data_IF_518586015905
#
_entry.id   IF_518586015905
#
_cell.length_a   1.000
_cell.length_b   1.000
_cell.length_c   1.000
_cell.angle_alpha   90.00
_cell.angle_beta   90.00
_cell.angle_gamma   90.00
#
_symmetry.space_group_name_H-M   'P 1'
#
loop_
_entity.id
_entity.type
_entity.pdbx_description
1 polymer ?
#
# COMPACT_ATOMS: atom_id res chain seq x y z
N UNK A 1 20.16 -5.49 10.43
CA UNK A 1 19.62 -5.58 9.69
C UNK A 1 19.80 -4.17 8.77
N UNK A 2 19.86 -4.10 7.48
CA UNK A 2 20.62 -2.99 7.02
C UNK A 2 19.14 -1.96 7.02
N UNK A 3 19.59 -1.03 7.78
CA UNK A 3 18.74 0.20 7.71
C UNK A 3 18.73 1.35 5.98
N UNK A 4 17.74 1.13 5.81
CA UNK A 4 17.14 1.88 4.50
C UNK A 4 17.66 3.49 4.77
N UNK A 5 18.63 3.76 3.67
CA UNK A 5 19.08 5.40 4.01
C UNK A 5 19.35 6.47 3.28
N UNK A 6 19.12 7.46 3.81
CA UNK A 6 18.16 8.72 3.13
C UNK A 6 19.18 8.58 1.54
N UNK A 7 18.27 9.10 0.62
CA UNK A 7 17.44 10.28 0.49
C UNK A 7 15.85 9.49 1.51
N UNK A 8 15.36 10.23 2.14
CA UNK A 8 13.98 10.61 3.25
C UNK A 8 13.06 11.55 2.75
N UNK A 9 12.06 11.47 2.20
CA UNK A 9 10.52 12.27 2.29
C UNK A 9 9.84 12.50 3.71
N UNK A 10 9.27 13.71 3.99
CA UNK A 10 8.01 13.17 4.61
C UNK A 10 6.58 12.05 3.64
N UNK A 11 6.30 11.69 4.94
CA UNK A 11 5.55 10.55 4.37
C UNK A 11 4.36 10.97 5.06
N UNK A 12 2.91 10.30 4.15
CA UNK A 12 1.53 10.66 5.03
C UNK A 12 1.24 9.23 5.66
N UNK A 13 2.03 7.80 5.57
CA UNK A 13 1.84 6.34 6.44
C UNK A 13 0.21 6.21 6.32
N UNK A 14 -0.63 6.86 5.18
CA UNK A 14 -2.22 6.77 5.40
C UNK A 14 -2.15 6.95 4.01
N UNK A 15 -1.67 6.71 2.90
CA UNK A 15 -2.04 6.96 1.58
C UNK A 15 -3.13 6.12 1.31
N UNK A 16 -4.40 7.06 1.36
CA UNK A 16 -5.66 6.10 0.69
C UNK A 16 -6.67 6.98 0.41
N UNK A 17 -7.41 6.81 -0.93
CA UNK A 17 -7.69 7.33 -1.97
C UNK A 17 -9.22 8.28 -1.06
N UNK A 18 -9.83 8.18 0.01
CA UNK A 18 -10.19 8.89 1.00
C UNK A 18 -9.32 9.83 1.75
N UNK A 19 -8.36 9.92 1.57
CA UNK A 19 -7.36 10.66 2.58
C UNK A 19 -7.18 11.93 1.51
N UNK A 20 -7.80 11.26 -0.07
CA UNK A 20 -7.00 12.57 -1.03
C UNK A 20 -7.81 13.08 -1.79
N UNK A 21 -8.22 14.39 -2.85
CA UNK A 21 -9.20 15.03 -3.53
C UNK A 21 -8.52 15.64 -4.38
N UNK A 22 -9.76 15.78 -5.39
CA UNK A 22 -9.05 17.08 -6.73
C UNK A 22 -9.82 18.10 -6.28
N UNK A 23 -9.34 19.14 -5.96
CA UNK A 23 -9.98 20.54 -5.86
C UNK A 23 -9.83 21.60 -6.87
N UNK A 24 -10.19 21.97 -7.72
CA UNK A 24 -9.70 22.31 -9.28
C UNK A 24 -8.42 21.41 -10.00
N UNK A 25 -7.74 22.37 -10.16
CA UNK A 25 -6.20 21.99 -10.48
C UNK A 25 -5.28 21.34 -9.36
N UNK A 26 -5.65 21.23 -8.43
CA UNK A 26 -5.11 20.89 -7.23
C UNK A 26 -5.87 19.27 -6.75
N UNK A 27 -4.70 18.90 -6.52
CA UNK A 27 -4.80 17.34 -5.38
C UNK A 27 -3.97 18.32 -4.15
N UNK A 28 -5.73 17.38 -3.14
CA UNK A 28 -5.05 17.85 -2.06
C UNK A 28 -4.92 16.51 -1.24
N UNK A 29 -4.16 16.53 -0.32
CA UNK A 29 -4.02 15.27 0.83
C UNK A 29 -3.98 15.59 2.27
N UNK A 30 -5.10 15.27 2.87
CA UNK A 30 -5.11 15.78 4.21
C UNK A 30 -5.24 14.29 5.41
N UNK A 31 -5.69 14.87 6.38
CA UNK A 31 -5.82 13.48 7.49
C UNK A 31 -4.42 13.15 8.01
N UNK A 32 -3.52 13.79 8.76
CA UNK A 32 -1.96 13.30 8.64
C UNK A 32 -1.18 12.93 10.12
N UNK A 33 -2.39 12.19 10.50
CA UNK A 33 -2.26 11.87 12.48
C UNK A 33 -0.80 10.85 11.88
N UNK A 34 -0.14 10.31 11.13
CA UNK A 34 0.47 9.48 11.33
C UNK A 34 2.29 10.15 10.44
N UNK A 35 2.06 11.25 10.30
CA UNK A 35 2.81 11.98 8.80
C UNK A 35 4.76 11.76 9.92
N UNK A 36 5.31 11.19 9.14
CA UNK A 36 6.21 10.60 9.35
C UNK A 36 7.54 11.25 8.08
N UNK A 37 9.04 10.75 8.75
CA UNK A 37 10.11 10.70 8.10
C UNK A 37 10.68 9.62 7.72
N UNK A 38 10.46 9.35 5.96
CA UNK A 38 11.41 7.94 5.82
C UNK A 38 11.39 7.38 4.46
N UNK A 39 11.36 6.33 3.39
CA UNK A 39 11.57 6.16 2.26
C UNK A 39 10.48 6.59 1.69
N UNK A 40 10.33 7.03 0.38
CA UNK A 40 9.46 7.59 -0.31
C UNK A 40 8.41 6.68 -0.56
N UNK A 41 9.22 5.05 -0.84
CA UNK A 41 8.83 3.82 -0.98
C UNK A 41 7.64 3.31 -0.25
N UNK A 42 7.90 3.87 0.35
CA UNK A 42 6.33 3.14 1.52
C UNK A 42 5.61 3.69 1.65
N UNK A 43 5.29 5.17 0.86
CA UNK A 43 3.63 5.28 0.87
C UNK A 43 3.61 5.13 -0.69
N UNK A 44 4.42 5.22 -1.46
CA UNK A 44 4.13 4.56 -2.90
C UNK A 44 3.17 3.07 -3.28
N UNK A 45 4.24 2.50 -2.16
CA UNK A 45 3.97 1.18 -2.24
C UNK A 45 1.96 1.10 -1.61
N UNK A 46 2.23 1.77 -0.72
CA UNK A 46 0.73 1.91 -0.05
C UNK A 46 -0.34 1.55 -1.16
N UNK A 47 0.32 3.08 -1.67
CA UNK A 47 -1.20 4.17 -2.46
C UNK A 47 -1.17 2.66 -3.84
N UNK A 48 -0.08 2.22 -4.44
CA UNK A 48 -0.48 1.36 -5.47
C UNK A 48 -1.59 0.21 -5.47
N UNK A 49 -0.90 -0.67 -3.97
CA UNK A 49 -1.66 -1.57 -3.94
C UNK A 49 -3.18 -0.95 -3.66
N UNK A 50 -3.41 -0.18 -2.98
CA UNK A 50 -4.90 0.78 -2.74
C UNK A 50 -5.70 0.64 -3.75
N UNK A 51 -5.15 1.35 -4.61
CA UNK A 51 -5.39 1.88 -5.44
C UNK A 51 -6.01 0.45 -6.23
N UNK A 52 -5.04 -0.98 -6.60
CA UNK A 52 -5.96 -1.87 -6.78
C UNK A 52 -7.29 -2.61 -6.11
N UNK A 53 -6.43 -2.66 -4.66
CA UNK A 53 -7.75 -2.93 -3.61
C UNK A 53 -9.00 -2.78 -3.90
N UNK A 54 -8.87 -1.14 -4.84
CA UNK A 54 -10.29 -0.67 -4.78
C UNK A 54 -11.00 -0.55 -6.63
N UNK A 55 -10.31 -1.24 -7.07
CA UNK A 55 -11.00 -1.73 -8.36
C UNK A 55 -10.32 -0.79 -9.56
N UNK A 56 -9.10 -0.43 -8.78
CA UNK A 56 -8.14 0.17 -10.39
C UNK A 56 -7.09 -0.33 -11.15
N UNK A 57 -6.09 0.31 -11.31
CA UNK A 57 -5.09 -0.85 -12.21
C UNK A 57 -4.21 -1.36 -11.04
N UNK A 58 -3.64 -2.43 -12.03
CA UNK A 58 -2.91 -2.88 -11.43
C UNK A 58 -1.52 -2.34 -10.92
N UNK A 59 -0.87 -2.74 -9.60
CA UNK A 59 -0.20 -1.73 -8.67
C UNK A 59 1.18 -1.79 -9.11
N UNK A 60 1.84 -2.59 -9.86
CA UNK A 60 2.92 -2.28 -10.94
C UNK A 60 2.72 -1.23 -12.07
N UNK A 61 1.32 -1.00 -12.79
CA UNK A 61 1.40 -0.18 -13.50
C UNK A 61 1.32 1.57 -12.62
N UNK A 62 0.82 1.91 -11.56
CA UNK A 62 0.64 2.43 -10.49
C UNK A 62 2.28 3.12 -10.19
N UNK A 63 2.92 2.04 -9.70
CA UNK A 63 4.33 2.33 -9.64
C UNK A 63 5.15 3.07 -10.65
N UNK A 64 5.23 2.17 -11.91
CA UNK A 64 5.58 2.91 -13.12
C UNK A 64 5.41 4.52 -13.96
N UNK A 65 4.03 4.93 -12.68
CA UNK A 65 3.81 6.32 -13.30
C UNK A 65 4.90 7.30 -11.91
N UNK A 66 5.05 6.45 -10.96
CA UNK A 66 5.49 7.43 -9.79
C UNK A 66 6.67 7.49 -10.34
N UNK A 67 7.59 6.36 -10.78
CA UNK A 67 9.15 5.68 -11.81
C UNK A 67 9.11 7.24 -12.47
N UNK A 68 8.26 7.58 -12.73
CA UNK A 68 8.64 8.65 -14.08
C UNK A 68 9.18 10.24 -13.71
N UNK A 69 8.70 10.41 -12.44
CA UNK A 69 8.46 11.29 -11.78
C UNK A 69 9.44 11.61 -10.43
N UNK A 70 9.83 10.07 -9.78
CA UNK A 70 10.67 9.68 -8.05
C UNK A 70 11.80 8.37 -8.81
N UNK A 71 12.68 8.96 -8.19
CA UNK A 71 14.15 8.04 -8.40
C UNK A 71 13.70 7.16 -6.96
N UNK A 72 12.77 6.00 -7.80
CA UNK A 72 12.24 5.17 -6.47
C UNK A 72 13.44 3.91 -5.88
N UNK A 73 14.07 3.49 -5.57
CA UNK A 73 14.28 2.26 -4.87
C UNK A 73 13.88 1.03 -4.91
N UNK A 74 14.09 0.43 -5.90
CA UNK A 74 13.69 -1.43 -6.21
C UNK A 74 14.01 -1.87 -4.54
N UNK A 75 14.57 -1.96 -4.12
CA UNK A 75 14.68 -2.88 -2.29
C UNK A 75 14.02 -2.15 -1.80
N UNK A 76 13.67 -0.94 -0.81
CA UNK A 76 13.35 -0.23 -0.78
C UNK A 76 11.37 -0.04 -0.94
N UNK A 77 11.19 -0.51 -2.06
CA UNK A 77 10.11 -0.77 -2.35
C UNK A 77 9.22 -2.14 -2.11
N UNK A 78 10.31 -2.69 -2.24
CA UNK A 78 10.47 -4.46 -1.90
C UNK A 78 10.54 -4.92 -0.13
N UNK A 79 10.66 -3.89 0.36
CA UNK A 79 11.03 -3.71 1.89
C UNK A 79 9.51 -3.08 2.24
N UNK A 80 9.30 -1.83 1.60
CA UNK A 80 7.94 -2.23 1.95
C UNK A 80 6.87 -2.60 2.03
N UNK A 81 6.66 -3.18 0.85
CA UNK A 81 5.75 -4.35 0.08
C UNK A 81 5.48 -5.79 0.71
N UNK A 82 6.59 -6.11 1.58
CA UNK A 82 6.89 -6.96 2.56
C UNK A 82 5.98 -6.80 3.74
N UNK A 83 6.28 -5.63 4.09
CA UNK A 83 6.11 -4.80 5.43
C UNK A 83 4.62 -4.74 5.68
N UNK A 84 3.92 -4.36 4.11
CA UNK A 84 2.48 -4.16 3.88
C UNK A 84 1.48 -5.13 4.17
N UNK A 85 2.30 -6.34 3.32
CA UNK A 85 1.74 -7.73 3.18
C UNK A 85 1.50 -8.04 4.94
N UNK A 86 2.82 -8.15 5.27
CA UNK A 86 2.56 -8.39 6.85
C UNK A 86 2.20 -7.86 7.78
N UNK A 87 1.62 -6.74 7.58
CA UNK A 87 0.76 -5.58 8.28
C UNK A 87 -0.61 -6.03 7.68
N UNK A 88 -1.26 -6.14 6.58
CA UNK A 88 -2.53 -6.71 6.28
C UNK A 88 -3.29 -8.46 6.82
N UNK A 89 -2.01 -9.09 6.42
CA UNK A 89 -1.91 -10.63 6.75
C UNK A 89 -2.71 -10.54 8.43
N UNK A 90 -1.94 -9.83 9.16
CA UNK A 90 -2.07 -9.76 11.05
C UNK A 90 -3.06 -8.92 10.79
N UNK A 91 -3.68 -7.62 10.24
CA UNK A 91 -4.83 -6.72 10.53
C UNK A 91 -6.20 -7.30 10.52
N UNK A 92 -6.18 -8.09 9.41
CA UNK A 92 -7.55 -8.44 8.42
C UNK A 92 -8.25 -9.53 9.32
N UNK A 93 -7.40 -10.01 10.02
CA UNK A 93 -8.18 -11.48 10.76
C UNK A 93 -8.29 -11.31 12.47
N UNK A 94 -7.98 -10.19 12.90
CA UNK A 94 -8.42 -9.18 14.36
C UNK A 94 -9.77 -9.61 14.25
N UNK A 95 -10.69 -9.03 15.36
CA UNK A 95 -11.91 -9.07 15.38
C UNK A 95 -12.31 -7.65 15.01
N UNK A 96 -13.38 -7.51 14.32
CA UNK A 96 -14.52 -6.10 13.89
C UNK A 96 -14.39 -5.57 15.20
N UNK A 97 -14.39 -4.13 14.76
CA UNK A 97 -14.25 -2.80 15.41
C UNK A 97 -15.37 -2.33 15.49
N UNK A 98 -16.21 -1.94 16.70
CA UNK A 98 -16.89 -1.08 17.00
C UNK A 98 -16.86 -0.05 16.45
N UNK A 99 -17.73 0.03 15.28
CA UNK A 99 -18.17 1.59 14.61
C UNK A 99 -17.38 2.00 13.36
N UNK A 100 -16.33 0.55 13.32
CA UNK A 100 -16.05 0.68 11.95
C UNK A 100 -16.31 -0.60 11.07
N UNK A 101 -17.40 -1.33 10.90
CA UNK A 101 -18.03 -2.32 10.53
C UNK A 101 -17.50 -3.33 8.81
N UNK A 102 -16.46 -2.38 8.24
CA UNK A 102 -16.22 -2.78 7.47
C UNK A 102 -14.75 -2.51 6.95
N UNK A 103 -14.03 -2.30 8.11
CA UNK A 103 -12.47 -2.49 8.39
C UNK A 103 -12.06 -3.64 7.95
N UNK A 104 -12.27 -4.92 8.45
CA UNK A 104 -12.01 -6.07 8.08
C UNK A 104 -12.19 -6.38 6.52
N UNK A 105 -13.00 -6.02 6.33
CA UNK A 105 -13.29 -6.07 4.82
C UNK A 105 -12.70 -5.22 3.63
N UNK A 106 -12.02 -4.45 4.08
CA UNK A 106 -11.55 -3.71 3.06
C UNK A 106 -10.07 -3.75 3.80
N UNK A 107 -9.81 -4.57 4.82
CA UNK A 107 -8.00 -4.74 4.80
C UNK A 107 -8.12 -6.02 4.43
N UNK A 108 -8.82 -6.80 4.04
CA UNK A 108 -8.81 -7.97 3.21
C UNK A 108 -8.69 -7.67 2.04
N UNK A 109 -9.33 -7.36 1.40
CA UNK A 109 -8.88 -6.74 0.02
C UNK A 109 -7.39 -6.18 -0.01
N UNK A 110 -7.23 -5.18 0.53
CA UNK A 110 -5.65 -4.41 0.78
C UNK A 110 -4.75 -5.71 0.73
N UNK A 111 -5.17 -6.92 1.70
CA UNK A 111 -4.32 -8.55 1.90
C UNK A 111 -4.24 -8.95 -0.07
N UNK A 112 -5.10 -8.84 -0.52
CA UNK A 112 -5.00 -9.76 -1.71
C UNK A 112 -4.50 -8.75 -2.67
N UNK A 113 -5.05 -7.71 -2.83
CA UNK A 113 -3.62 -7.10 -3.68
C UNK A 113 -2.06 -7.05 -3.13
N UNK A 114 -1.82 -6.57 -1.89
CA UNK A 114 -0.24 -6.94 -1.21
C UNK A 114 0.39 -8.34 -1.73
N UNK A 115 -0.38 -9.14 -1.54
CA UNK A 115 0.34 -10.44 -1.43
C UNK A 115 0.46 -11.28 -2.98
N UNK A 116 -0.64 -10.64 -4.10
CA UNK A 116 -0.95 -11.18 -5.51
C UNK A 116 0.66 -10.25 -6.36
N UNK A 117 0.48 -8.84 -6.04
CA UNK A 117 1.54 -8.66 -5.87
C UNK A 117 3.33 -8.71 -5.50
N UNK A 118 3.09 -9.00 -4.46
CA UNK A 118 4.28 -9.74 -3.56
C UNK A 118 4.98 -10.83 -4.48
N UNK A 119 3.87 -11.62 -4.37
CA UNK A 119 4.43 -12.97 -5.33
C UNK A 119 5.01 -12.93 -6.77
N UNK A 120 4.21 -11.86 -7.76
CA UNK A 120 5.29 -11.58 -8.76
C UNK A 120 6.27 -10.87 -8.63
N UNK A 121 6.59 -9.86 -7.72
CA UNK A 121 7.78 -9.18 -7.53
C UNK A 121 8.50 -10.25 -7.04
N UNK A 122 8.68 -10.85 -6.23
CA UNK A 122 9.65 -11.87 -5.47
C UNK A 122 9.90 -13.14 -6.25
N UNK A 123 9.21 -13.53 -7.00
CA UNK A 123 8.86 -14.49 -7.61
C UNK A 123 8.97 -16.27 -6.88
N UNK A 124 7.68 -15.69 -5.89
CA UNK A 124 7.27 -16.73 -5.45
C UNK A 124 5.60 -17.09 -6.40
N UNK A 125 5.46 -18.67 -5.89
CA UNK A 125 4.36 -19.38 -5.99
C UNK A 125 3.49 -18.48 -6.42
N UNK A 126 2.66 -18.29 -7.10
CA UNK A 126 1.15 -17.99 -7.10
C UNK A 126 0.16 -18.13 -6.06
N UNK A 127 -0.29 -17.46 -5.44
CA UNK A 127 -1.36 -17.39 -4.44
C UNK A 127 -2.60 -18.03 -4.50
N UNK A 128 -2.93 -19.02 -5.35
CA UNK A 128 -4.34 -19.07 -5.72
C UNK A 128 -5.05 -19.50 -4.33
N UNK A 129 -5.09 -19.61 -3.40
CA UNK A 129 -5.81 -19.55 -1.70
C UNK A 129 -6.54 -18.20 -1.94
N UNK A 130 -5.75 -17.13 -2.56
CA UNK A 130 -6.35 -15.46 -2.62
C UNK A 130 -8.13 -15.36 -2.77
N UNK A 131 -8.20 -16.08 -3.83
CA UNK A 131 -9.57 -15.97 -4.28
C UNK A 131 -10.79 -16.86 -3.72
N UNK A 132 -10.34 -17.75 -2.19
CA UNK A 132 -11.20 -17.70 -1.12
C UNK A 132 -11.02 -17.23 0.09
N UNK A 133 -10.24 -15.84 0.16
CA UNK A 133 -10.65 -14.70 0.84
C UNK A 133 -11.78 -13.87 0.79
N UNK A 134 -12.69 -13.66 1.31
CA UNK A 134 -14.11 -13.44 1.67
C UNK A 134 -13.94 -11.82 2.07
N UNK A 135 -14.30 -11.05 1.24
CA UNK A 135 -14.70 -9.71 1.55
C UNK A 135 -15.53 -9.61 2.88
#
# INVERSE_FOLDING_TARGET
MATTKPPFALLHFDTRSDNSRLHGDLLRIFDWPFASVGPAEFDVAAYAQGVTAEGGPEPERVLAWYEDVLPLRADAIDASLAGISGYFANRSWKPEMPGLPRVRSFQRRQLRSSLAWAARRFDLPEPRWLDAVID
#
